data_IF_844144330108
#
_entry.id   IF_844144330108
#
_cell.length_a   1.000
_cell.length_b   1.000
_cell.length_c   1.000
_cell.angle_alpha   90.00
_cell.angle_beta   90.00
_cell.angle_gamma   90.00
#
_symmetry.space_group_name_H-M   'P 1'
#
loop_
_entity.id
_entity.type
_entity.pdbx_description
1 polymer ?
#
# COMPACT_ATOMS: atom_id res chain seq x y z
N UNK A 1 -9.16 10.40 -12.98
CA UNK A 1 -8.60 9.38 -12.45
C UNK A 1 -9.51 8.29 -12.27
N UNK A 2 -9.23 7.33 -12.54
CA UNK A 2 -9.75 5.68 -12.63
C UNK A 2 -10.18 5.19 -10.80
N UNK A 3 -11.18 4.37 -10.84
CA UNK A 3 -11.34 3.94 -10.09
C UNK A 3 -10.90 3.02 -9.63
N UNK A 4 -9.95 2.40 -8.78
CA UNK A 4 -9.07 1.17 -8.60
C UNK A 4 -10.08 0.30 -7.60
N UNK A 5 -11.01 -0.51 -7.69
CA UNK A 5 -11.59 -1.67 -6.97
C UNK A 5 -10.69 -2.38 -6.92
N UNK A 6 -10.24 -1.99 -4.89
CA UNK A 6 -9.25 -2.96 -4.40
C UNK A 6 -9.53 -3.40 -3.15
N UNK A 7 -9.66 -4.14 -2.42
CA UNK A 7 -10.09 -4.52 -1.20
C UNK A 7 -8.52 -5.77 -0.55
N UNK A 8 -8.11 -4.76 0.49
CA UNK A 8 -7.38 -5.21 1.40
C UNK A 8 -8.03 -5.92 2.76
N UNK A 9 -6.83 -7.32 2.80
CA UNK A 9 -7.34 -8.38 4.14
C UNK A 9 -5.93 -8.43 4.82
N UNK A 10 -5.94 -7.65 5.77
CA UNK A 10 -4.55 -8.16 6.92
C UNK A 10 -4.32 -9.24 7.37
N UNK A 11 -2.83 -8.71 7.61
CA UNK A 11 -2.31 -10.18 8.89
C UNK A 11 -2.53 -11.36 8.47
N UNK A 12 -1.76 -11.54 7.38
CA UNK A 12 -2.24 -12.83 6.35
C UNK A 12 -0.69 -14.03 6.58
N UNK A 13 -0.38 -15.13 7.18
CA UNK A 13 0.04 -16.23 6.84
C UNK A 13 0.38 -16.26 5.09
N UNK A 14 1.87 -16.21 4.90
CA UNK A 14 2.31 -15.97 3.14
C UNK A 14 2.13 -17.28 2.52
N UNK A 15 2.06 -17.96 3.43
CA UNK A 15 2.32 -19.83 2.93
C UNK A 15 0.78 -20.14 3.08
N UNK A 16 -0.11 -20.26 4.00
CA UNK A 16 -1.35 -20.35 3.83
C UNK A 16 -1.94 -19.74 2.84
N UNK A 17 -1.85 -18.21 2.51
CA UNK A 17 -2.51 -17.82 1.52
C UNK A 17 -2.07 -18.03 -0.09
N UNK A 18 -0.98 -18.60 -0.38
CA UNK A 18 -0.29 -18.91 -1.28
C UNK A 18 -1.23 -20.46 -1.75
N UNK A 19 -0.48 -21.24 -0.72
CA UNK A 19 -1.75 -22.53 -1.04
C UNK A 19 -3.33 -22.66 -1.29
N UNK A 20 -4.12 -21.41 -0.89
CA UNK A 20 -5.50 -20.91 -1.08
C UNK A 20 -5.42 -20.79 -2.96
N UNK A 21 -4.42 -19.87 -2.94
CA UNK A 21 -4.32 -19.36 -4.49
C UNK A 21 -4.34 -20.77 -5.17
N UNK A 22 -3.62 -21.14 -4.97
CA UNK A 22 -2.67 -22.99 -5.87
C UNK A 22 -3.73 -23.49 -6.22
N UNK A 23 -4.61 -23.68 -4.80
CA UNK A 23 -5.90 -24.26 -4.33
C UNK A 23 -7.28 -23.47 -5.71
N UNK A 24 -7.59 -22.76 -5.53
CA UNK A 24 -7.93 -21.80 -6.08
C UNK A 24 -8.13 -21.95 -7.82
N UNK A 25 -7.03 -22.14 -8.06
CA UNK A 25 -6.76 -22.33 -9.24
C UNK A 25 -6.27 -21.10 -10.04
N UNK A 26 -5.35 -20.17 -9.11
CA UNK A 26 -4.42 -18.77 -9.31
C UNK A 26 -3.41 -19.11 -9.91
N UNK A 27 -3.01 -18.26 -11.18
CA UNK A 27 -1.34 -18.64 -11.49
C UNK A 27 -0.65 -17.45 -10.81
N UNK A 28 0.51 -18.09 -10.56
CA UNK A 28 1.73 -17.04 -10.45
C UNK A 28 1.91 -16.09 -11.48
N UNK A 29 2.02 -14.89 -11.24
CA UNK A 29 2.59 -13.92 -12.60
C UNK A 29 4.09 -13.89 -12.49
N UNK A 30 3.84 -13.06 -10.83
CA UNK A 30 5.58 -12.62 -10.84
C UNK A 30 5.84 -13.02 -9.20
N UNK A 31 6.88 -13.91 -9.03
CA UNK A 31 7.42 -14.25 -7.72
C UNK A 31 7.66 -13.18 -6.89
N UNK A 32 7.97 -13.34 -5.67
CA UNK A 32 8.26 -12.04 -4.23
C UNK A 32 9.41 -11.37 -5.04
N UNK A 33 8.98 -9.79 -4.95
CA UNK A 33 10.27 -9.05 -5.83
C UNK A 33 10.01 -7.64 -4.71
N UNK A 34 11.24 -7.30 -4.50
CA UNK A 34 11.31 -5.91 -4.05
C UNK A 34 11.01 -4.48 -4.99
N UNK A 35 10.16 -3.86 -4.35
CA UNK A 35 9.43 -2.51 -4.75
C UNK A 35 10.03 -1.71 -3.91
N UNK A 36 10.65 -0.35 -4.32
CA UNK A 36 11.06 0.49 -3.75
C UNK A 36 10.18 2.09 -4.34
N UNK A 37 9.93 3.09 -3.51
CA UNK A 37 9.30 4.09 -4.00
C UNK A 37 9.15 5.49 -2.94
N UNK A 38 9.53 6.77 -3.54
CA UNK A 38 9.37 7.91 -2.66
C UNK A 38 7.73 8.59 -3.52
N UNK A 39 7.28 8.86 -1.98
CA UNK A 39 6.37 9.53 -1.95
C UNK A 39 6.23 10.29 -1.73
N UNK A 40 5.76 11.78 -2.00
CA UNK A 40 5.65 13.26 -2.12
C UNK A 40 4.46 13.78 -1.80
N UNK A 41 4.79 14.99 -0.79
CA UNK A 41 3.32 15.82 -0.83
C UNK A 41 3.17 16.87 -1.81
N UNK A 42 1.83 17.18 -2.36
CA UNK A 42 1.82 18.10 -3.25
C UNK A 42 2.35 19.53 -3.14
N UNK A 43 2.67 20.30 -4.09
CA UNK A 43 2.78 21.34 -3.74
C UNK A 43 2.16 22.30 -3.42
N UNK A 44 2.35 23.15 -2.60
CA UNK A 44 1.67 24.42 -1.39
C UNK A 44 0.48 25.22 -2.12
N UNK A 45 -0.67 25.16 -1.95
CA UNK A 45 -1.91 25.61 -2.50
C UNK A 45 -2.75 24.76 -3.89
N UNK A 46 -1.91 23.34 -3.95
CA UNK A 46 -2.34 22.22 -4.82
C UNK A 46 -2.49 21.42 -4.21
N UNK A 47 -2.90 21.11 -2.98
CA UNK A 47 -2.97 19.74 -2.30
C UNK A 47 -3.93 19.04 -2.72
N UNK A 48 -4.23 18.19 -2.44
CA UNK A 48 -5.74 17.11 -2.98
C UNK A 48 -6.15 16.65 -1.66
N UNK A 49 -7.31 17.08 -0.90
CA UNK A 49 -8.10 16.56 0.40
C UNK A 49 -7.47 14.46 0.24
N UNK A 50 -6.88 13.65 0.98
CA UNK A 50 -6.53 12.75 0.97
C UNK A 50 -5.34 11.80 -0.24
N UNK A 51 -4.83 13.09 -0.79
CA UNK A 51 -4.12 13.01 -2.19
C UNK A 51 -2.60 12.96 -2.03
N UNK A 52 -1.55 11.78 -2.82
CA UNK A 52 -0.29 11.96 -2.59
C UNK A 52 0.20 11.64 -4.15
N UNK A 53 1.30 11.88 -4.22
CA UNK A 53 2.12 11.23 -5.18
C UNK A 53 3.27 10.07 -5.15
N UNK A 54 3.52 9.28 -6.06
CA UNK A 54 4.76 8.43 -5.85
C UNK A 54 5.25 8.18 -6.92
N UNK A 55 6.76 8.03 -7.08
CA UNK A 55 7.49 7.12 -8.36
C UNK A 55 7.75 5.96 -7.32
N UNK A 56 7.86 5.42 -7.85
CA UNK A 56 8.01 3.37 -7.68
C UNK A 56 8.75 2.81 -8.88
N UNK A 57 9.43 2.11 -8.20
CA UNK A 57 10.63 1.02 -8.80
C UNK A 57 10.11 -0.35 -8.76
N UNK A 58 9.10 -0.75 -9.51
CA UNK A 58 9.05 -2.32 -9.10
C UNK A 58 9.84 -3.56 -9.77
N UNK A 59 11.25 -2.85 -10.04
CA UNK A 59 12.54 -3.40 -10.28
C UNK A 59 12.24 -3.72 -12.36
N UNK A 60 11.27 -4.15 -12.77
CA UNK A 60 10.61 -4.29 -14.36
C UNK A 60 10.56 -2.94 -14.70
N UNK A 61 9.89 -2.26 -13.75
CA UNK A 61 9.11 -0.90 -14.68
C UNK A 61 8.99 0.18 -13.41
N UNK A 62 9.37 1.49 -14.35
CA UNK A 62 8.83 1.92 -13.26
C UNK A 62 8.05 2.98 -13.12
N UNK A 63 6.96 3.01 -11.84
CA UNK A 63 5.60 3.93 -12.50
C UNK A 63 5.55 5.00 -11.65
N UNK A 64 5.09 5.84 -12.03
CA UNK A 64 4.72 7.14 -11.19
C UNK A 64 2.81 7.46 -11.13
N UNK A 65 2.76 7.63 -9.85
CA UNK A 65 1.03 8.12 -9.63
C UNK A 65 0.63 9.43 -9.02
N UNK A 66 -0.45 9.17 -8.47
CA UNK A 66 -1.56 10.59 -8.05
C UNK A 66 -2.60 9.56 -7.61
N UNK A 67 -2.35 9.13 -6.50
CA UNK A 67 -3.72 8.49 -5.80
C UNK A 67 -4.42 9.09 -4.78
N UNK A 68 -5.48 8.79 -4.83
CA UNK A 68 -6.55 9.80 -3.87
C UNK A 68 -7.91 9.17 -3.17
N UNK A 69 -7.43 9.25 -1.68
CA UNK A 69 -8.54 8.19 -1.14
C UNK A 69 -9.56 9.37 -0.52
N UNK A 70 -10.85 9.07 -1.18
CA UNK A 70 -12.20 10.49 -0.78
C UNK A 70 -13.02 9.85 0.30
N UNK A 71 -12.91 8.51 0.72
CA UNK A 71 -14.35 8.03 1.34
C UNK A 71 -13.57 6.68 2.07
N UNK A 72 -14.34 5.70 2.82
CA UNK A 72 -14.37 4.47 3.13
C UNK A 72 -14.62 3.31 2.31
N UNK A 73 -15.53 3.39 1.12
CA UNK A 73 -16.26 2.63 0.26
C UNK A 73 -14.64 2.15 -0.72
N UNK A 74 -15.18 1.10 -1.57
CA UNK A 74 -13.83 0.89 -2.27
C UNK A 74 -13.55 1.70 -3.77
N UNK A 75 -15.15 1.96 -3.85
CA UNK A 75 -15.12 3.21 -4.84
C UNK A 75 -14.21 4.59 -4.84
N UNK A 76 -13.80 5.29 -3.68
CA UNK A 76 -13.52 6.01 -3.23
C UNK A 76 -11.70 6.21 -3.56
N UNK A 77 -11.30 4.71 -3.63
CA UNK A 77 -10.30 4.49 -4.21
C UNK A 77 -9.54 5.12 -5.78
N UNK A 78 -8.98 6.07 -5.70
CA UNK A 78 -8.73 6.58 -7.16
C UNK A 78 -7.82 6.76 -8.07
N UNK A 79 -7.27 6.73 -8.99
CA UNK A 79 -5.62 6.45 -9.02
C UNK A 79 -5.63 7.50 -10.45
N UNK A 80 -4.42 7.47 -10.94
CA UNK A 80 -3.90 8.18 -12.47
C UNK A 80 -2.79 7.48 -11.87
N UNK A 81 -2.67 6.00 -12.89
CA UNK A 81 -1.18 5.32 -12.88
C UNK A 81 -0.62 5.38 -14.49
N UNK A 82 0.53 5.77 -14.34
CA UNK A 82 1.50 5.68 -15.80
C UNK A 82 3.15 5.16 -15.41
N UNK A 83 3.43 4.54 -16.56
CA UNK A 83 4.39 4.08 -16.39
C UNK A 83 5.47 5.03 -16.93
N UNK A 84 7.00 5.33 -16.34
CA UNK A 84 7.60 6.10 -16.67
C UNK A 84 9.08 5.39 -17.11
N UNK A 85 9.88 5.96 -18.26
CA UNK A 85 11.19 5.54 -18.29
C UNK A 85 12.11 5.35 -17.50
N UNK A 86 12.30 6.43 -16.49
CA UNK A 86 13.62 6.45 -15.48
C UNK A 86 12.95 7.30 -14.35
N UNK A 87 13.49 6.09 -13.00
CA UNK A 87 13.14 6.75 -11.85
C UNK A 87 13.51 8.09 -11.22
N UNK A 88 14.74 8.34 -11.59
CA UNK A 88 15.40 9.57 -10.58
C UNK A 88 14.97 10.63 -11.84
N UNK A 89 14.68 10.65 -13.66
CA UNK A 89 14.22 12.06 -13.21
C UNK A 89 12.89 11.77 -13.17
N UNK A 90 11.66 10.92 -12.89
CA UNK A 90 10.22 11.46 -12.28
C UNK A 90 10.52 12.04 -10.93
N UNK A 91 11.43 11.42 -10.43
CA UNK A 91 11.54 12.24 -9.34
C UNK A 91 11.76 13.82 -9.46
N UNK A 92 13.26 14.04 -9.92
CA UNK A 92 13.77 15.14 -10.23
C UNK A 92 12.19 16.33 -11.34
N UNK A 93 11.12 15.85 -11.79
CA UNK A 93 10.66 15.88 -12.64
C UNK A 93 9.44 16.83 -11.15
N UNK A 94 8.94 15.43 -10.53
CA UNK A 94 7.69 15.95 -9.36
C UNK A 94 8.49 17.36 -8.66
N UNK A 95 9.88 17.34 -7.57
CA UNK A 95 10.50 18.57 -7.34
C UNK A 95 10.70 19.61 -7.93
N UNK A 96 10.86 19.73 -9.39
CA UNK A 96 10.84 20.81 -10.41
C UNK A 96 9.58 21.47 -10.40
N UNK A 97 8.43 20.46 -10.26
CA UNK A 97 6.78 21.28 -10.33
C UNK A 97 6.62 21.46 -8.69
N UNK A 98 7.29 21.28 -7.83
CA UNK A 98 7.25 22.21 -6.32
C UNK A 98 7.05 20.92 -5.22
N UNK A 99 7.02 19.69 -5.68
CA UNK A 99 6.50 18.71 -4.90
C UNK A 99 7.57 18.67 -3.89
N UNK A 100 7.42 18.16 -2.70
CA UNK A 100 8.23 18.04 -1.82
C UNK A 100 8.49 16.11 -1.32
N UNK A 101 9.63 15.56 -0.28
CA UNK A 101 9.77 14.21 -0.76
C UNK A 101 8.85 14.47 0.85
N UNK A 102 8.34 13.23 0.96
CA UNK A 102 7.35 12.48 2.19
C UNK A 102 8.15 11.61 3.05
N UNK A 103 8.39 10.70 1.95
CA UNK A 103 8.95 9.40 2.55
C UNK A 103 9.82 8.52 1.44
N UNK A 104 10.84 7.57 1.96
CA UNK A 104 10.82 6.17 1.23
C UNK A 104 10.83 5.14 1.42
N UNK A 105 10.41 4.21 1.04
CA UNK A 105 9.35 2.85 0.89
C UNK A 105 9.87 1.89 0.41
N UNK A 106 9.67 0.37 0.89
CA UNK A 106 10.03 -0.74 0.61
C UNK A 106 8.77 -1.65 0.83
N UNK A 107 8.58 -2.24 -0.28
CA UNK A 107 7.80 -3.67 -0.47
C UNK A 107 8.11 -4.95 -0.67
N UNK A 108 7.98 -5.85 -0.26
CA UNK A 108 8.01 -7.30 -0.83
C UNK A 108 6.94 -7.46 -1.44
N UNK A 109 6.83 -7.83 -3.09
CA UNK A 109 5.09 -7.91 -3.43
C UNK A 109 5.38 -8.99 -4.34
N UNK A 110 4.99 -9.50 -4.37
CA UNK A 110 4.07 -11.04 -5.08
C UNK A 110 2.82 -10.91 -5.88
N UNK A 111 2.78 -11.06 -6.99
CA UNK A 111 1.49 -10.80 -7.95
C UNK A 111 0.85 -12.45 -8.51
N UNK A 112 -0.05 -12.60 -8.18
CA UNK A 112 -1.00 -13.65 -8.79
C UNK A 112 -1.98 -12.95 -9.66
N UNK A 113 -2.69 -14.64 -10.84
CA UNK A 113 -4.02 -13.71 -10.80
C UNK A 113 -4.89 -15.02 -10.71
N UNK A 114 -6.56 -14.68 -10.64
CA UNK A 114 -7.65 -15.36 -10.57
C UNK A 114 -8.56 -14.71 -10.90
N UNK A 115 -9.10 -15.40 -11.87
CA UNK A 115 -10.61 -14.99 -12.82
C UNK A 115 -10.54 -13.77 -13.08
N UNK A 116 -9.83 -13.43 -13.74
CA UNK A 116 -8.91 -11.86 -14.64
C UNK A 116 -8.85 -10.96 -13.38
N UNK A 117 -8.34 -11.48 -12.25
CA UNK A 117 -8.62 -10.31 -11.27
C UNK A 117 -7.05 -10.44 -10.22
N UNK A 118 -6.48 -9.43 -9.82
CA UNK A 118 -5.11 -9.13 -9.64
C UNK A 118 -5.04 -9.62 -8.42
N UNK A 119 -4.38 -10.52 -7.59
CA UNK A 119 -4.19 -10.70 -6.20
C UNK A 119 -2.71 -10.27 -5.67
N UNK A 120 -2.55 -9.64 -5.20
CA UNK A 120 -1.09 -9.59 -4.38
C UNK A 120 -1.03 -9.83 -3.19
N UNK A 121 -0.02 -10.50 -2.93
CA UNK A 121 0.90 -10.50 -1.29
C UNK A 121 1.81 -9.56 -0.76
N UNK A 122 1.69 -8.94 -0.06
CA UNK A 122 2.34 -7.82 0.29
C UNK A 122 3.07 -8.28 1.84
N UNK A 123 4.74 -7.75 1.82
CA UNK A 123 5.14 -7.89 2.90
C UNK A 123 6.05 -6.08 2.91
N UNK A 124 5.62 -5.68 4.11
CA UNK A 124 6.03 -4.56 4.45
C UNK A 124 7.03 -4.44 5.72
N UNK A 125 8.09 -3.23 5.91
CA UNK A 125 8.62 -3.01 6.53
C UNK A 125 7.87 -2.83 8.57
N UNK A 126 7.68 -3.60 9.43
CA UNK A 126 7.32 -3.38 10.72
C UNK A 126 5.63 -3.72 10.22
N UNK A 127 5.38 -4.07 9.05
CA UNK A 127 3.61 -4.95 8.94
C UNK A 127 4.01 -6.44 8.62
N UNK A 128 2.72 -7.05 9.71
CA UNK A 128 2.28 -8.40 8.99
C UNK A 128 1.88 -8.33 7.95
N UNK A 129 2.18 -9.22 7.18
CA UNK A 129 1.58 -9.48 5.90
C UNK A 129 0.37 -9.40 5.08
N UNK A 130 0.35 -8.76 4.56
CA UNK A 130 -1.53 -8.68 3.89
C UNK A 130 -1.58 -8.62 2.44
N UNK A 131 -3.35 -9.29 1.72
CA UNK A 131 -3.18 -9.15 0.19
C UNK A 131 -4.26 -8.27 0.49
N UNK A 132 -3.84 -7.67 -1.07
CA UNK A 132 -4.92 -7.19 -1.41
C UNK A 132 -5.45 -7.65 -2.80
N UNK A 133 -7.04 -7.43 -2.84
CA UNK A 133 -7.43 -8.45 -4.02
C UNK A 133 -8.16 -6.82 -5.12
N UNK A 134 -7.27 -6.42 -6.34
CA UNK A 134 -8.10 -5.65 -7.19
C UNK A 134 -8.85 -6.01 -8.90
N UNK A 135 -9.62 -5.31 -8.72
CA UNK A 135 -10.06 -6.18 -10.20
C UNK A 135 -10.75 -4.90 -11.07
N UNK A 136 -11.69 -5.48 -12.25
CA UNK A 136 -12.30 -4.41 -13.29
C UNK A 136 -13.95 -3.39 -12.22
N UNK A 137 -14.63 -4.51 -11.08
CA UNK A 137 -15.20 -4.40 -10.66
C UNK A 137 -15.47 -4.88 -9.13
N UNK A 138 -16.36 -4.38 -8.36
CA UNK A 138 -16.20 -4.83 -6.64
C UNK A 138 -16.88 -6.41 -6.76
N UNK A 139 -17.78 -6.24 -7.67
CA UNK A 139 -18.31 -7.75 -7.96
C UNK A 139 -17.22 -8.50 -7.92
N UNK A 140 -16.31 -8.41 -9.26
CA UNK A 140 -15.00 -9.45 -9.19
C UNK A 140 -14.12 -9.32 -8.18
N UNK A 141 -14.05 -8.26 -7.44
CA UNK A 141 -13.49 -8.50 -5.90
C UNK A 141 -13.85 -9.15 -4.81
N UNK A 142 -15.19 -8.99 -5.09
CA UNK A 142 -16.09 -9.94 -3.81
C UNK A 142 -15.83 -11.34 -3.60
N UNK A 143 -16.32 -11.56 -5.28
CA UNK A 143 -16.27 -12.79 -5.90
C UNK A 143 -15.04 -13.50 -5.83
N UNK A 144 -13.87 -12.94 -5.71
CA UNK A 144 -12.32 -13.49 -5.52
C UNK A 144 -12.45 -13.55 -3.71
N UNK A 145 -12.66 -12.69 -3.30
CA UNK A 145 -12.91 -12.35 -1.83
C UNK A 145 -12.93 -13.57 -1.04
N UNK A 146 -14.50 -14.05 -1.78
CA UNK A 146 -15.27 -15.36 -1.17
C UNK A 146 -14.46 -16.68 -1.28
N UNK A 147 -13.98 -16.55 -3.04
CA UNK A 147 -13.17 -17.73 -3.45
C UNK A 147 -11.90 -18.35 -2.62
N UNK A 148 -11.41 -16.85 -2.05
CA UNK A 148 -10.04 -17.61 -1.21
C UNK A 148 -10.29 -17.28 -0.01
N UNK A 149 -11.95 -17.51 0.69
CA UNK A 149 -12.42 -17.57 2.24
C UNK A 149 -11.90 -16.56 2.97
N UNK A 150 -11.64 -15.26 2.02
CA UNK A 150 -12.16 -13.94 2.84
C UNK A 150 -13.27 -13.39 3.01
N UNK A 151 -13.57 -12.68 4.38
CA UNK A 151 -14.56 -12.48 4.57
C UNK A 151 -14.45 -10.59 4.14
N UNK A 152 -15.10 -10.54 3.12
CA UNK A 152 -15.59 -9.27 2.54
C UNK A 152 -16.32 -8.38 3.48
N UNK A 153 -16.81 -8.46 4.27
CA UNK A 153 -17.33 -7.33 5.31
C UNK A 153 -16.08 -6.66 6.15
N UNK A 154 -15.10 -7.80 6.22
CA UNK A 154 -13.59 -6.82 6.75
C UNK A 154 -12.51 -6.47 5.76
N UNK A 155 -12.74 -6.02 4.82
CA UNK A 155 -12.33 -5.46 3.51
C UNK A 155 -12.14 -4.37 4.28
N UNK A 156 -10.55 -4.10 4.08
CA UNK A 156 -10.34 -2.42 3.79
C UNK A 156 -10.01 -1.44 2.76
N UNK A 157 -11.14 -0.78 2.86
CA UNK A 157 -10.81 0.16 1.98
C UNK A 157 -10.01 1.75 2.33
N UNK A 158 -9.08 2.05 1.72
CA UNK A 158 -7.83 2.84 2.27
C UNK A 158 -6.46 2.55 1.81
N UNK A 159 -5.51 3.55 2.20
CA UNK A 159 -4.43 3.19 2.24
C UNK A 159 -3.87 2.83 3.26
N UNK A 160 -2.38 2.27 2.69
CA UNK A 160 -1.45 1.05 3.84
C UNK A 160 -1.35 1.48 5.54
N UNK A 161 -1.54 2.73 5.65
CA UNK A 161 -1.56 3.48 6.93
C UNK A 161 -2.71 3.07 8.01
N UNK A 162 -3.75 2.56 7.68
CA UNK A 162 -5.00 1.65 8.29
C UNK A 162 -4.54 0.79 8.72
N UNK A 163 -3.92 -0.06 8.10
CA UNK A 163 -3.24 -1.29 8.41
C UNK A 163 -2.21 -0.59 9.75
N UNK A 164 -1.41 -0.11 9.18
CA UNK A 164 -0.18 0.30 10.36
C UNK A 164 -0.79 0.46 11.83
N UNK A 165 -1.96 1.48 11.63
CA UNK A 165 -3.24 1.59 12.75
C UNK A 165 -3.30 0.43 13.44
N UNK A 166 -4.03 -0.50 12.78
CA UNK A 166 -4.75 -1.51 12.98
C UNK A 166 -3.92 -2.74 13.70
N UNK A 167 -2.61 -2.59 13.41
CA UNK A 167 -1.45 -3.29 13.76
C UNK A 167 -0.75 -2.31 15.15
N UNK A 168 -0.84 -1.37 15.69
CA UNK A 168 0.14 -0.40 16.61
C UNK A 168 -1.15 0.84 17.05
N UNK A 169 -1.72 0.18 17.98
CA UNK A 169 -2.69 0.53 18.71
C UNK A 169 -2.65 2.43 18.97
N UNK A 170 -1.34 2.67 19.56
CA UNK A 170 -1.39 3.68 19.66
C UNK A 170 -1.01 4.49 18.77
N UNK A 171 -0.41 4.40 17.56
CA UNK A 171 0.31 4.97 16.45
C UNK A 171 -1.00 5.92 15.74
N UNK A 172 -0.81 6.87 15.15
CA UNK A 172 -1.66 8.20 14.34
C UNK A 172 -1.42 8.02 13.09
N UNK A 173 -2.36 8.08 12.00
CA UNK A 173 -2.09 8.47 10.71
C UNK A 173 -1.03 9.75 10.46
N UNK A 174 -0.98 10.74 11.39
CA UNK A 174 0.33 11.55 10.83
C UNK A 174 1.39 11.13 11.59
N UNK A 175 1.92 10.43 12.39
CA UNK A 175 2.81 9.74 12.35
C UNK A 175 3.22 9.04 11.14
N UNK A 176 2.47 8.02 10.92
CA UNK A 176 2.83 7.23 9.93
C UNK A 176 2.82 7.21 8.63
N UNK A 177 2.25 8.90 8.02
CA UNK A 177 2.30 8.90 6.96
C UNK A 177 3.09 10.40 6.99
N UNK A 178 3.29 11.13 7.51
CA UNK A 178 4.11 12.55 7.44
C UNK A 178 5.49 12.57 8.45
N UNK A 179 5.75 11.69 9.42
CA UNK A 179 6.77 11.62 10.42
C UNK A 179 7.47 10.62 10.37
N UNK A 180 7.42 9.57 9.30
CA UNK A 180 8.36 8.26 9.09
C UNK A 180 9.20 8.19 7.95
N UNK A 181 9.80 8.86 7.80
CA UNK A 181 10.58 9.43 6.65
C UNK A 181 10.96 8.15 5.50
N UNK A 182 11.28 7.14 6.63
CA UNK A 182 12.37 5.68 5.67
C UNK A 182 10.92 4.42 6.64
N UNK A 183 10.51 3.72 5.73
CA UNK A 183 10.38 2.57 6.16
C UNK A 183 10.99 1.32 4.92
N UNK A 184 12.13 1.00 5.92
CA UNK A 184 12.78 0.14 4.92
C UNK A 184 12.76 -1.09 5.76
N UNK A 185 13.09 -2.79 5.03
CA UNK A 185 13.38 -4.15 5.25
C UNK A 185 14.27 -3.61 6.10
N UNK A 186 15.66 -3.11 5.85
CA UNK A 186 17.01 -3.03 7.04
C UNK A 186 16.94 -2.11 7.87
N UNK A 187 16.08 -1.28 8.25
CA UNK A 187 15.37 -0.56 9.20
C UNK A 187 15.68 -0.66 10.57
N UNK A 188 16.51 -0.24 11.77
CA UNK A 188 15.47 -0.08 13.02
C UNK A 188 13.84 0.33 12.92
N UNK A 189 13.09 -0.95 13.81
CA UNK A 189 11.28 -0.57 13.73
C UNK A 189 11.25 0.82 14.89
N UNK A 190 10.76 1.88 13.85
CA UNK A 190 10.46 3.82 14.65
C UNK A 190 8.94 3.35 14.72
N UNK A 191 8.65 2.06 15.15
CA UNK A 191 6.70 2.11 15.69
C UNK A 191 6.90 1.42 16.40
N UNK A 192 7.54 0.87 17.11
CA UNK A 192 7.77 -0.43 18.65
C UNK A 192 6.84 0.08 19.65
N UNK A 193 7.44 1.40 19.59
CA UNK A 193 6.99 1.91 20.80
C UNK A 193 5.55 2.71 21.39
N UNK A 194 4.74 2.06 20.24
CA UNK A 194 3.35 2.18 19.62
C UNK A 194 2.89 0.68 19.72
N UNK A 195 3.02 0.01 20.26
CA UNK A 195 2.41 -1.41 20.90
C UNK A 195 2.11 -1.04 21.95
N UNK A 196 3.16 -0.07 23.41
CA UNK A 196 2.65 -0.60 24.43
C UNK A 196 2.58 0.96 24.13
N UNK A 197 0.83 1.77 24.66
CA UNK A 197 0.81 3.14 25.03
C UNK A 197 2.03 3.88 25.57
N UNK A 198 2.16 4.81 25.07
CA UNK A 198 3.26 5.37 26.02
C UNK A 198 3.24 5.94 27.19
N UNK A 199 4.21 5.37 28.11
CA UNK A 199 4.29 5.34 29.37
C UNK A 199 4.80 6.95 29.19
N UNK A 200 4.12 7.85 29.90
CA UNK A 200 4.58 9.41 29.66
C UNK A 200 5.91 9.35 30.53
N UNK A 201 7.08 9.79 29.82
CA UNK A 201 8.23 10.14 30.19
C UNK A 201 8.16 11.77 30.69
N UNK A 202 7.87 11.17 31.54
CA UNK A 202 7.60 12.39 32.81
C UNK A 202 7.97 12.02 34.18
N UNK A 203 9.49 11.74 34.34
CA UNK A 203 10.58 11.98 35.36
C UNK A 203 11.62 12.17 35.40
N UNK A 204 12.04 13.76 35.05
CA UNK A 204 13.42 13.90 35.86
C UNK A 204 13.14 15.61 36.03
#
# INVERSE_FOLDING_TARGET
MNIEYEATFAAVEKDVIRKKLLEAGAVLVRPEFLQKRVVFRMPVGHEIPGGWVRVRDEGDKITMSLKVIDGSHIENQKEIFLTVSNFEEAIHFLLALGCTEKSYQETRHEIWTLDDTEVTIDERPFLEPFVEIEGQSEDLVRSVSLKLGSDYTQAIFGAVDVLYIGQYPHLTAERINNQTPLIVFSGENPLCHYLIGSRSKEAF
#
